data_IF_125965818236
#
_entry.id   IF_125965818236
#
_cell.length_a   1.000
_cell.length_b   1.000
_cell.length_c   1.000
_cell.angle_alpha   90.00
_cell.angle_beta   90.00
_cell.angle_gamma   90.00
#
_symmetry.space_group_name_H-M   'P 1'
#
loop_
_entity.id
_entity.type
_entity.pdbx_description
1 polymer ?
#
# COMPACT_ATOMS: atom_id res chain seq x y z
N UNK A 1 3.54 14.94 23.58
CA UNK A 1 4.70 14.77 22.42
C UNK A 1 4.37 13.46 21.76
N UNK A 2 3.31 12.88 21.03
CA UNK A 2 3.36 11.63 20.41
C UNK A 2 4.62 11.24 19.50
N UNK A 3 5.31 10.55 20.22
CA UNK A 3 7.16 9.97 19.32
C UNK A 3 5.76 9.24 17.99
N UNK A 4 6.07 9.56 16.58
CA UNK A 4 5.57 8.59 15.59
C UNK A 4 6.99 7.76 15.68
N UNK A 5 6.31 6.56 16.32
CA UNK A 5 7.03 5.55 15.62
C UNK A 5 7.72 5.16 13.89
N UNK A 6 8.64 5.90 14.11
CA UNK A 6 8.65 6.27 12.33
C UNK A 6 9.64 4.80 11.80
N UNK A 7 8.77 3.94 11.43
CA UNK A 7 8.36 3.09 10.59
C UNK A 7 9.78 2.87 9.26
N UNK A 8 9.76 4.22 8.82
CA UNK A 8 10.54 4.78 7.94
C UNK A 8 9.31 4.34 6.42
N UNK A 9 8.50 3.87 6.63
CA UNK A 9 7.40 3.71 5.64
C UNK A 9 6.87 4.97 5.73
N UNK A 10 6.08 5.52 4.70
CA UNK A 10 4.85 6.27 3.98
C UNK A 10 3.41 6.07 4.80
N UNK A 11 2.88 4.57 5.01
CA UNK A 11 2.05 3.74 5.93
C UNK A 11 2.65 2.63 6.25
N UNK A 12 1.64 2.25 7.48
CA UNK A 12 1.94 0.73 8.08
C UNK A 12 0.40 0.42 8.37
N UNK A 13 0.55 -0.70 8.05
CA UNK A 13 -0.72 -1.58 8.50
C UNK A 13 -0.49 -2.94 9.53
N UNK A 14 -1.49 -2.56 10.46
CA UNK A 14 -1.20 -3.98 10.73
C UNK A 14 -2.97 -4.84 11.62
N UNK A 15 -2.80 -5.96 11.62
CA UNK A 15 -4.11 -6.80 11.54
C UNK A 15 -4.41 -6.81 12.97
N UNK A 16 -5.72 -6.90 13.91
CA UNK A 16 -6.87 -7.10 14.38
C UNK A 16 -5.40 -7.64 16.09
N UNK A 17 -4.58 -8.24 15.61
CA UNK A 17 -3.88 -9.08 16.70
C UNK A 17 -2.27 -8.21 17.14
N UNK A 18 -2.64 -7.17 16.35
CA UNK A 18 -1.21 -6.20 16.67
C UNK A 18 -0.18 -6.39 15.54
N UNK A 19 -0.29 -7.21 14.70
CA UNK A 19 1.22 -7.87 14.33
C UNK A 19 1.27 -7.05 12.50
N UNK A 20 2.26 -6.45 12.33
CA UNK A 20 2.46 -5.67 11.28
C UNK A 20 2.53 -6.69 9.60
N UNK A 21 1.39 -6.14 9.35
CA UNK A 21 1.22 -6.85 7.76
C UNK A 21 1.50 -6.15 6.80
N UNK A 22 1.16 -5.52 6.54
CA UNK A 22 1.64 -4.41 5.04
C UNK A 22 2.48 -3.38 6.04
N UNK A 23 3.15 -3.05 4.71
CA UNK A 23 3.83 -1.78 4.78
C UNK A 23 4.01 -1.15 3.25
N UNK A 24 3.90 -0.06 3.23
CA UNK A 24 3.44 1.65 2.18
C UNK A 24 4.36 2.21 1.86
N UNK A 25 4.87 1.89 0.95
CA UNK A 25 5.66 3.52 -0.15
C UNK A 25 5.03 3.76 -1.19
N UNK A 26 4.98 5.35 -1.16
CA UNK A 26 4.08 5.83 -1.72
C UNK A 26 5.40 6.98 -2.80
N UNK A 27 5.59 7.08 -3.84
CA UNK A 27 6.17 7.86 -4.54
C UNK A 27 5.35 8.68 -6.24
N UNK A 28 5.47 9.65 -6.23
CA UNK A 28 4.74 10.41 -6.97
C UNK A 28 5.79 10.30 -8.69
N UNK A 29 5.79 8.89 -8.60
CA UNK A 29 6.83 9.02 -10.54
C UNK A 29 5.75 8.61 -11.22
N UNK A 30 5.38 8.64 -12.47
CA UNK A 30 4.62 7.83 -13.32
C UNK A 30 5.51 6.82 -14.58
N UNK A 31 4.58 5.83 -14.59
CA UNK A 31 5.35 5.11 -15.72
C UNK A 31 6.40 4.51 -14.94
N UNK A 32 6.52 4.27 -13.66
CA UNK A 32 7.86 3.23 -13.10
C UNK A 32 7.87 1.94 -13.17
N UNK A 33 8.66 1.66 -13.82
CA UNK A 33 8.84 0.03 -14.44
C UNK A 33 9.36 -1.31 -12.84
N UNK A 34 8.82 -2.21 -12.90
CA UNK A 34 8.96 -3.09 -12.19
C UNK A 34 10.26 -3.25 -11.90
N UNK A 35 11.22 -3.31 -12.64
CA UNK A 35 12.69 -3.39 -12.43
C UNK A 35 13.10 -2.26 -11.36
N UNK A 36 12.38 -1.32 -11.73
CA UNK A 36 12.63 0.41 -11.22
C UNK A 36 12.67 0.11 -9.46
N UNK A 37 11.16 -0.67 -9.63
CA UNK A 37 10.75 -0.85 -8.21
C UNK A 37 11.34 -1.37 -7.30
N UNK A 38 11.79 -2.69 -7.95
CA UNK A 38 12.70 -3.95 -7.43
C UNK A 38 13.83 -3.44 -7.16
N UNK A 39 14.05 -2.93 -7.80
CA UNK A 39 15.34 -1.81 -7.35
C UNK A 39 15.46 -0.93 -6.03
N UNK A 40 14.69 0.05 -6.21
CA UNK A 40 14.18 0.59 -5.02
C UNK A 40 13.80 0.50 -3.72
N UNK A 41 13.17 -0.59 -3.49
CA UNK A 41 12.78 -1.96 -2.52
C UNK A 41 13.97 -2.32 -2.20
N UNK A 42 14.86 -2.78 -2.65
CA UNK A 42 16.14 -3.42 -2.03
C UNK A 42 16.93 -2.31 -2.01
N UNK A 43 17.15 -1.22 -2.37
CA UNK A 43 18.13 0.16 -1.82
C UNK A 43 17.46 0.31 -0.34
N UNK A 44 15.91 0.74 -0.52
CA UNK A 44 15.61 0.90 0.96
C UNK A 44 15.59 -0.53 2.46
N UNK A 45 15.74 -1.54 2.00
CA UNK A 45 15.79 -2.90 2.90
C UNK A 45 17.21 -2.93 3.12
N UNK A 46 17.95 -2.62 2.13
CA UNK A 46 19.88 -2.51 2.43
C UNK A 46 19.97 -2.15 3.21
N UNK A 47 19.73 -0.54 3.89
CA UNK A 47 19.88 0.35 4.75
C UNK A 47 19.13 0.92 5.88
N UNK A 48 18.77 -0.05 6.69
CA UNK A 48 17.74 -0.36 7.69
C UNK A 48 17.64 -1.75 8.13
N UNK A 49 17.13 -1.53 9.85
CA UNK A 49 16.49 -2.58 10.41
C UNK A 49 15.31 -2.25 10.32
N UNK A 50 14.30 -2.97 8.85
CA UNK A 50 13.32 -2.73 8.08
C UNK A 50 12.68 -4.14 8.92
N UNK A 51 11.62 -3.78 9.45
CA UNK A 51 10.46 -5.23 9.54
C UNK A 51 10.42 -5.53 8.67
N UNK A 52 10.64 -6.49 8.12
CA UNK A 52 10.11 -7.57 6.68
C UNK A 52 8.52 -8.16 6.78
N UNK A 53 7.35 -7.45 6.38
CA UNK A 53 5.90 -7.76 6.99
C UNK A 53 5.85 -8.89 5.58
N UNK A 54 4.85 -9.69 5.79
CA UNK A 54 4.30 -10.28 4.62
C UNK A 54 3.65 -9.94 3.81
N UNK A 55 3.16 -8.20 3.69
CA UNK A 55 3.33 -7.63 2.71
C UNK A 55 3.89 -6.09 2.29
N UNK A 56 4.30 -5.90 1.08
CA UNK A 56 5.30 -4.76 0.47
C UNK A 56 4.70 -4.68 -0.29
N UNK A 57 3.72 -2.82 -0.22
CA UNK A 57 3.21 -2.02 -1.30
C UNK A 57 3.86 -0.93 -1.61
N UNK A 58 4.40 -0.61 -3.12
CA UNK A 58 4.85 0.40 -4.09
C UNK A 58 4.09 0.67 -4.37
N UNK A 59 3.68 2.37 -4.12
CA UNK A 59 2.53 3.02 -5.26
C UNK A 59 2.59 4.27 -5.75
N UNK A 60 2.30 4.36 -6.74
CA UNK A 60 2.45 5.44 -7.85
C UNK A 60 1.35 5.65 -8.29
N UNK A 61 1.30 7.08 -9.51
CA UNK A 61 -0.33 7.85 -9.37
C UNK A 61 -0.82 6.64 -10.38
N UNK A 62 0.04 5.56 -11.22
CA UNK A 62 -0.58 4.86 -12.55
C UNK A 62 -0.30 3.26 -12.28
N UNK A 63 0.68 3.29 -11.12
CA UNK A 63 0.96 1.69 -10.67
C UNK A 63 0.83 1.51 -9.46
N UNK A 64 0.69 0.39 -8.86
CA UNK A 64 0.43 -0.37 -8.06
C UNK A 64 1.55 -1.60 -8.21
N UNK A 65 2.54 -2.02 -7.51
CA UNK A 65 3.55 -3.19 -6.86
C UNK A 65 3.15 -3.71 -5.84
N UNK A 66 2.72 -5.19 -5.64
CA UNK A 66 2.77 -5.92 -4.68
C UNK A 66 3.57 -6.73 -5.11
N UNK A 67 4.39 -7.23 -3.11
CA UNK A 67 5.39 -8.16 -3.10
C UNK A 67 4.42 -9.11 -1.90
N UNK A 68 3.93 -9.96 -2.25
CA UNK A 68 3.09 -10.53 -1.29
C UNK A 68 4.34 -12.29 -0.94
N UNK A 69 4.18 -12.33 0.41
CA UNK A 69 4.60 -13.87 1.30
C UNK A 69 5.77 -13.42 1.09
N UNK A 70 6.54 -14.95 1.05
CA UNK A 70 7.60 -15.39 0.02
C UNK A 70 8.42 -14.21 -0.18
N UNK A 71 7.89 -13.83 -1.34
CA UNK A 71 8.72 -12.26 -2.46
C UNK A 71 8.68 -10.93 -1.49
N UNK A 72 7.82 -11.09 -0.70
CA UNK A 72 8.24 -9.77 0.46
C UNK A 72 9.67 -9.90 1.04
N UNK A 73 9.85 -11.38 1.73
CA UNK A 73 10.52 -11.62 2.93
C UNK A 73 12.35 -11.48 2.00
N UNK A 74 12.34 -11.53 0.61
CA UNK A 74 13.49 -11.69 -0.23
C UNK A 74 13.97 -10.63 -0.54
N UNK A 75 15.18 -10.15 -0.42
CA UNK A 75 15.79 -8.41 -0.35
C UNK A 75 15.75 -8.08 -2.12
N UNK A 76 16.23 -9.57 -3.36
CA UNK A 76 15.83 -9.35 -4.60
C UNK A 76 14.92 -9.86 -5.42
N UNK A 77 13.46 -9.39 -5.78
CA UNK A 77 12.41 -10.29 -6.40
C UNK A 77 11.79 -9.04 -6.77
N UNK A 78 11.37 -9.72 -7.69
CA UNK A 78 10.24 -8.94 -8.92
C UNK A 78 8.90 -9.04 -7.86
N UNK A 79 7.81 -7.69 -8.17
CA UNK A 79 6.41 -7.69 -7.40
C UNK A 79 5.78 -9.26 -7.59
N UNK A 80 5.21 -9.36 -7.21
CA UNK A 80 4.35 -10.60 -7.30
C UNK A 80 2.76 -10.40 -8.17
N UNK A 81 2.40 -9.32 -7.95
CA UNK A 81 1.73 -8.10 -8.79
C UNK A 81 1.52 -6.60 -9.34
N UNK A 82 0.98 -6.50 -10.22
CA UNK A 82 1.43 -5.30 -10.88
C UNK A 82 0.10 -4.84 -11.55
N UNK A 83 -0.47 -3.97 -11.12
CA UNK A 83 -1.09 -3.54 -11.40
C UNK A 83 -1.68 -2.08 -11.76
N UNK A 84 -2.47 -1.86 -12.58
CA UNK A 84 -3.17 -0.44 -13.03
C UNK A 84 -3.90 0.48 -11.96
N UNK A 85 -2.91 1.65 -11.25
CA UNK A 85 -3.47 1.89 -10.21
C UNK A 85 -4.83 2.93 -10.45
N UNK A 86 -4.98 3.71 -11.60
CA UNK A 86 -5.88 4.63 -11.85
C UNK A 86 -7.79 4.17 -11.94
N UNK A 87 -7.57 2.83 -12.05
CA UNK A 87 -9.33 2.33 -12.20
C UNK A 87 -9.30 2.12 -10.45
N UNK A 88 -8.21 2.30 -9.62
CA UNK A 88 -8.32 2.26 -7.93
C UNK A 88 -8.42 3.19 -7.40
N UNK A 89 -7.77 4.12 -7.41
CA UNK A 89 -7.85 5.81 -7.06
C UNK A 89 -8.53 6.43 -7.32
N UNK A 90 -9.35 6.85 -8.75
CA UNK A 90 -10.10 7.75 -9.46
C UNK A 90 -11.09 8.03 -8.55
N UNK A 91 -11.96 7.06 -8.54
CA UNK A 91 -12.88 7.13 -7.09
C UNK A 91 -12.75 7.65 -5.88
N UNK A 92 -11.74 8.19 -4.89
CA UNK A 92 -11.15 8.70 -4.34
C UNK A 92 -10.76 10.05 -5.07
N UNK A 93 -10.22 10.06 -6.12
CA UNK A 93 -10.25 11.61 -6.55
C UNK A 93 -11.10 12.23 -6.90
N UNK A 94 -12.02 11.42 -7.64
CA UNK A 94 -13.17 12.43 -7.72
C UNK A 94 -14.01 12.53 -6.15
N UNK A 95 -14.02 11.66 -5.08
CA UNK A 95 -14.93 12.07 -4.58
C UNK A 95 -13.78 13.20 -3.49
N UNK A 96 -12.39 13.43 -3.81
CA UNK A 96 -11.98 14.99 -3.33
C UNK A 96 -11.99 15.90 -3.74
N UNK A 97 -12.25 15.92 -5.27
CA UNK A 97 -12.67 16.89 -5.96
C UNK A 97 -11.44 17.36 -6.91
N UNK A 98 -10.63 16.19 -7.15
CA UNK A 98 -9.06 16.26 -7.55
C UNK A 98 -8.76 15.65 -8.66
N UNK A 99 -8.20 16.56 -9.76
CA UNK A 99 -8.36 16.47 -11.27
C UNK A 99 -6.78 15.64 -11.94
N UNK A 100 -6.78 14.57 -12.27
CA UNK A 100 -5.05 14.09 -12.27
C UNK A 100 -4.36 15.02 -12.93
N UNK A 101 -4.84 15.75 -13.93
CA UNK A 101 -4.58 16.75 -14.72
C UNK A 101 -3.62 18.18 -14.32
N UNK A 102 -3.32 17.76 -12.88
CA UNK A 102 -2.45 18.27 -12.24
C UNK A 102 -1.52 17.61 -11.64
N UNK A 103 -0.19 17.54 -11.01
CA UNK A 103 1.15 17.16 -10.82
C UNK A 103 0.47 16.32 -9.27
N UNK A 104 0.19 15.41 -9.43
CA UNK A 104 -0.81 14.61 -7.61
C UNK A 104 0.73 14.59 -6.72
N UNK A 105 0.60 15.47 -5.97
CA UNK A 105 1.81 15.21 -4.91
C UNK A 105 2.06 14.16 -4.59
N UNK A 106 3.20 13.46 -3.78
CA UNK A 106 3.49 12.03 -3.16
C UNK A 106 2.36 12.04 -1.93
N UNK A 107 2.55 13.20 -1.46
CA UNK A 107 1.51 13.47 0.18
C UNK A 107 -0.09 13.23 -0.14
N UNK A 108 -0.43 13.98 -1.56
CA UNK A 108 -1.89 13.64 -1.83
C UNK A 108 -2.09 12.22 -2.28
N UNK A 109 -1.29 11.83 -2.37
CA UNK A 109 -1.59 10.05 -3.04
C UNK A 109 -1.46 9.72 -2.05
N UNK A 110 -0.66 9.62 -0.76
CA UNK A 110 -0.22 9.25 0.47
C UNK A 110 -1.82 9.46 1.07
N UNK A 111 -2.49 9.85 1.18
CA UNK A 111 -3.77 10.33 2.14
C UNK A 111 -4.94 9.48 1.34
N UNK A 112 -4.80 9.71 -0.07
CA UNK A 112 -5.61 9.01 -1.22
C UNK A 112 -5.54 7.25 -1.24
N UNK A 113 -4.66 6.82 -1.02
CA UNK A 113 -3.99 5.59 -0.64
C UNK A 113 -4.93 5.15 0.76
N UNK A 114 -4.15 5.95 1.73
CA UNK A 114 -4.91 5.99 3.10
C UNK A 114 -6.38 5.69 3.45
N UNK A 115 -7.03 6.13 2.67
CA UNK A 115 -8.67 6.50 2.47
C UNK A 115 -9.15 5.43 1.28
N UNK A 116 -8.45 4.74 0.27
CA UNK A 116 -8.33 3.38 0.03
C UNK A 116 -8.41 2.15 1.01
N UNK A 117 -7.25 2.18 1.08
CA UNK A 117 -6.83 1.07 2.46
C UNK A 117 -7.97 1.37 4.05
N UNK A 118 -7.92 2.16 4.14
CA UNK A 118 -9.52 2.66 5.43
C UNK A 118 -10.56 1.69 4.97
N UNK A 119 -11.09 1.71 3.63
CA UNK A 119 -12.57 1.07 3.40
C UNK A 119 -11.94 -0.39 3.24
N UNK A 120 -10.31 -0.95 2.83
CA UNK A 120 -10.74 -2.67 2.77
C UNK A 120 -10.73 -2.85 4.30
N UNK A 121 -9.54 -2.30 5.28
CA UNK A 121 -9.45 -2.55 6.52
C UNK A 121 -11.01 -2.48 7.20
N UNK A 122 -11.67 -1.05 7.13
CA UNK A 122 -13.21 -1.23 8.05
C UNK A 122 -14.13 -1.13 7.34
N UNK A 123 -14.20 -1.33 6.05
CA UNK A 123 -15.48 -2.04 5.78
C UNK A 123 -15.30 -3.52 4.98
N UNK A 124 -16.40 -4.23 5.65
CA UNK A 124 -16.98 -5.28 4.92
C UNK A 124 -17.68 -4.90 3.76
N UNK A 125 -17.13 -5.19 2.56
CA UNK A 125 -17.34 -5.13 1.12
C UNK A 125 -17.72 -6.42 0.69
N UNK A 126 -19.02 -6.88 0.34
CA UNK A 126 -19.58 -8.20 -0.29
C UNK A 126 -18.39 -8.33 -1.15
N UNK A 127 -17.81 -9.38 -0.68
CA UNK A 127 -16.51 -9.96 -1.77
C UNK A 127 -17.17 -10.07 -3.36
N UNK A 128 -18.65 -9.92 -3.15
CA UNK A 128 -19.21 -10.11 -4.46
C UNK A 128 -19.29 -8.74 -5.24
N UNK A 129 -18.95 -7.73 -4.76
CA UNK A 129 -18.91 -6.23 -5.57
C UNK A 129 -17.17 -5.95 -5.18
N UNK A 130 -16.38 -6.82 -5.19
CA UNK A 130 -14.33 -6.62 -5.55
C UNK A 130 -14.71 -6.54 -6.69
N UNK A 131 -15.07 -5.83 -7.54
CA UNK A 131 -14.56 -5.79 -8.87
C UNK A 131 -13.22 -6.77 -9.33
N UNK A 132 -13.42 -7.18 -10.65
CA UNK A 132 -12.07 -7.81 -11.09
C UNK A 132 -11.02 -6.95 -11.21
N UNK A 133 -11.14 -5.45 -10.96
CA UNK A 133 -10.14 -4.88 -10.73
C UNK A 133 -9.01 -5.14 -9.67
N UNK A 134 -9.49 -5.67 -8.32
CA UNK A 134 -9.05 -5.88 -6.89
C UNK A 134 -9.01 -7.00 -6.89
N UNK A 135 -9.11 -8.10 -7.65
CA UNK A 135 -9.29 -9.27 -7.51
C UNK A 135 -7.94 -9.62 -7.18
N UNK A 136 -6.81 -8.93 -7.24
CA UNK A 136 -5.51 -9.44 -6.87
C UNK A 136 -5.81 -8.68 -5.32
N UNK A 137 -6.02 -8.41 -4.57
CA UNK A 137 -6.26 -8.24 -2.91
C UNK A 137 -6.63 -9.50 -2.67
N UNK A 138 -7.82 -10.46 -3.37
CA UNK A 138 -7.98 -11.38 -2.72
C UNK A 138 -7.17 -12.74 -3.21
N UNK A 139 -6.59 -12.97 -4.14
CA UNK A 139 -5.64 -13.67 -4.77
C UNK A 139 -4.25 -13.60 -4.36
N UNK A 140 -4.15 -12.81 -3.42
CA UNK A 140 -2.90 -12.17 -2.69
C UNK A 140 -2.57 -12.89 -1.34
N UNK A 141 -4.28 -12.74 -0.83
CA UNK A 141 -4.55 -12.94 0.25
C UNK A 141 -4.24 -11.82 1.25
N UNK A 142 -3.99 -10.61 0.58
CA UNK A 142 -3.86 -9.30 1.51
C UNK A 142 -4.95 -8.75 1.80
N UNK A 143 -6.35 -8.74 1.36
CA UNK A 143 -7.48 -8.66 1.95
C UNK A 143 -7.96 -9.13 2.95
N UNK A 144 -7.80 -10.45 3.43
CA UNK A 144 -7.78 -11.01 4.88
C UNK A 144 -6.98 -10.71 5.31
N UNK A 145 -5.86 -10.43 5.41
CA UNK A 145 -4.71 -10.39 6.28
C UNK A 145 -4.99 -8.88 6.72
N UNK A 146 -5.57 -8.12 6.19
CA UNK A 146 -5.65 -6.52 7.19
C UNK A 146 -7.06 -5.92 7.17
N UNK A 147 -7.99 -6.84 6.89
CA UNK A 147 -9.14 -6.70 7.32
C UNK A 147 -9.41 -6.48 8.75
N UNK A 148 -10.20 -5.46 9.69
CA UNK A 148 -10.66 -5.94 10.65
C UNK A 148 -8.84 -5.14 11.47
N UNK A 149 -8.17 -4.74 10.84
CA UNK A 149 -6.44 -4.31 11.03
C UNK A 149 -7.21 -2.43 11.52
N UNK A 150 -6.05 -1.95 11.66
CA UNK A 150 -5.84 -1.05 11.96
C UNK A 150 -4.73 -0.17 11.03
N UNK A 151 -4.19 1.05 10.64
CA UNK A 151 -3.06 1.94 10.88
C UNK A 151 -2.32 1.68 11.76
N UNK A 152 -0.92 2.33 11.73
CA UNK A 152 0.03 2.41 12.70
C UNK A 152 -0.53 3.36 14.34
N UNK A 153 -0.90 2.49 15.10
CA UNK A 153 -1.72 3.13 16.45
C UNK A 153 -0.76 4.62 16.99
N UNK A 154 -1.75 5.70 16.40
CA UNK A 154 -1.71 6.89 17.15
C UNK A 154 -2.23 6.32 18.34
N UNK A 155 -1.24 6.09 19.87
CA UNK A 155 -1.89 6.09 21.02
C UNK A 155 -2.79 7.02 21.05
N UNK A 156 -4.14 6.81 21.07
CA UNK A 156 -5.15 7.59 22.00
C UNK A 156 -4.64 7.58 23.51
N UNK A 157 -3.86 8.86 23.95
CA UNK A 157 -3.33 8.90 25.67
C UNK A 157 -4.86 9.33 26.18
#
# INVERSE_FOLDING_TARGET
MSVRQDTGWDLAVYNKDGQLMLVVQVKGKLNASPQWASQLRSNILAHGIYPKPPYFLMVFPDKFYLWANEDAQLDMSEPTYAVDARPIIQPYLDKAGITLTQTLSSHSLELIVASWLSEIIYCDRPLEETHKREQWLLDSGLYAAISGGSFNREAVA
#
